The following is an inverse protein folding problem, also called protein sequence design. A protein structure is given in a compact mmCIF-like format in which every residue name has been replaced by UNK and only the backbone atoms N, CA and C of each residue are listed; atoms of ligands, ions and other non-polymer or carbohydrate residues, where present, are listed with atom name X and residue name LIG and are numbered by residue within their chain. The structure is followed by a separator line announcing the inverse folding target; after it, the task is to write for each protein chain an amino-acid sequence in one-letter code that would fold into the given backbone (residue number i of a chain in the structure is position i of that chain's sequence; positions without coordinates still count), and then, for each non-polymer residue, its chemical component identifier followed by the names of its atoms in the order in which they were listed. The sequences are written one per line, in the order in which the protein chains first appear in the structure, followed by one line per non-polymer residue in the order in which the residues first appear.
data_IF_081740722546
#
_entry.id   IF_081740722546
#
_cell.length_a   1.000
_cell.length_b   1.000
_cell.length_c   1.000
_cell.angle_alpha   90.00
_cell.angle_beta   90.00
_cell.angle_gamma   90.00
#
_symmetry.space_group_name_H-M   'P 1'
#
loop_
_entity.id
_entity.type
_entity.pdbx_description
1 polymer ?
#
# COMPACT_ATOMS: atom_id res chain seq x y z
N UNK A 1 36.80 10.17 9.02
CA UNK A 1 35.48 9.05 8.70
C UNK A 1 35.19 7.86 9.54
N UNK A 2 34.05 8.41 10.32
CA UNK A 2 33.85 7.39 11.46
C UNK A 2 32.75 6.12 10.62
N UNK A 3 33.28 5.30 10.24
CA UNK A 3 32.30 3.88 10.05
C UNK A 3 31.41 3.73 10.90
N UNK A 4 30.51 3.28 10.13
CA UNK A 4 29.11 3.19 11.25
C UNK A 4 29.42 1.82 11.59
N UNK A 5 29.24 1.87 12.95
CA UNK A 5 29.61 0.23 13.40
C UNK A 5 28.57 -0.67 13.20
N UNK A 6 27.68 -0.53 12.86
CA UNK A 6 25.95 -1.04 11.89
C UNK A 6 26.36 -1.99 11.08
N UNK A 7 27.68 -1.58 10.24
CA UNK A 7 27.70 -2.82 8.97
C UNK A 7 29.14 -3.32 8.96
N UNK A 8 29.99 -3.88 10.19
CA UNK A 8 30.97 -4.35 10.34
C UNK A 8 31.15 -6.23 9.73
N UNK A 9 31.50 -6.53 8.85
CA UNK A 9 31.27 -7.26 7.58
C UNK A 9 31.62 -8.73 8.66
N UNK A 10 30.64 -9.63 8.79
CA UNK A 10 30.62 -10.44 9.85
C UNK A 10 32.29 -11.45 9.63
N UNK A 11 32.37 -11.61 10.58
CA UNK A 11 33.58 -12.40 11.25
C UNK A 11 33.84 -13.91 10.97
N UNK A 12 35.11 -14.26 10.60
CA UNK A 12 35.21 -15.69 10.16
C UNK A 12 33.80 -16.73 10.87
N UNK A 13 33.80 -16.83 12.28
CA UNK A 13 33.23 -17.54 12.88
C UNK A 13 31.87 -17.21 12.27
N UNK A 14 31.49 -15.93 12.32
CA UNK A 14 29.44 -15.83 12.03
C UNK A 14 29.60 -15.56 10.24
N UNK A 15 30.39 -16.15 9.13
CA UNK A 15 30.49 -16.59 8.50
C UNK A 15 30.43 -17.99 8.10
N UNK A 16 30.67 -18.85 8.48
CA UNK A 16 30.49 -20.20 8.57
C UNK A 16 29.31 -20.67 9.11
N UNK A 17 28.67 -19.45 10.65
CA UNK A 17 27.48 -19.74 11.06
C UNK A 17 26.58 -20.01 9.95
N UNK A 18 26.63 -18.58 9.38
CA UNK A 18 25.84 -17.54 8.38
C UNK A 18 25.65 -19.04 7.08
N UNK A 19 26.68 -19.56 6.75
CA UNK A 19 26.82 -20.83 5.60
C UNK A 19 26.07 -21.65 6.71
N UNK A 20 26.46 -22.24 7.54
CA UNK A 20 25.42 -23.31 8.04
C UNK A 20 24.32 -23.06 8.12
N UNK A 21 23.68 -22.18 8.96
CA UNK A 21 22.36 -21.80 8.98
C UNK A 21 21.59 -21.62 7.02
N UNK A 22 21.97 -21.19 6.55
CA UNK A 22 21.63 -20.79 5.06
C UNK A 22 21.80 -22.60 4.07
N UNK A 23 22.67 -22.95 4.45
CA UNK A 23 22.95 -24.71 4.20
C UNK A 23 21.31 -25.66 4.96
N UNK A 24 21.61 -25.35 5.91
CA UNK A 24 20.66 -25.73 6.70
C UNK A 24 19.08 -25.29 6.01
N UNK A 25 19.14 -24.66 6.32
CA UNK A 25 17.65 -23.89 5.72
C UNK A 25 17.39 -24.27 4.14
N UNK A 26 18.31 -24.14 3.47
CA UNK A 26 18.13 -24.72 2.12
C UNK A 26 17.85 -26.22 1.75
N UNK A 27 18.42 -27.42 2.60
CA UNK A 27 18.07 -28.23 2.89
C UNK A 27 16.37 -28.85 3.66
N UNK A 28 16.00 -27.91 4.57
CA UNK A 28 14.92 -27.98 5.19
C UNK A 28 13.95 -27.59 3.65
N UNK A 29 14.29 -26.30 3.44
CA UNK A 29 13.15 -25.94 2.11
C UNK A 29 12.97 -26.99 1.24
N UNK A 30 14.15 -27.75 0.61
CA UNK A 30 14.28 -28.81 -0.30
C UNK A 30 13.27 -29.94 0.25
N UNK A 31 13.37 -30.34 1.48
CA UNK A 31 12.59 -31.27 1.71
C UNK A 31 11.33 -31.49 2.17
N UNK A 32 11.16 -29.81 2.20
CA UNK A 32 9.48 -29.78 2.86
C UNK A 32 8.89 -29.78 1.26
N UNK A 33 9.78 -29.06 -0.27
CA UNK A 33 9.22 -28.93 -1.37
C UNK A 33 8.78 -30.23 -2.31
N UNK A 34 10.35 -31.66 -1.35
CA UNK A 34 9.97 -32.81 -1.89
C UNK A 34 8.70 -33.24 -1.34
N UNK A 35 8.59 -33.00 0.17
CA UNK A 35 7.15 -33.76 0.76
C UNK A 35 5.85 -32.87 0.22
N UNK A 36 5.63 -31.90 -0.17
CA UNK A 36 4.62 -31.45 -0.59
C UNK A 36 4.86 -32.16 -2.29
N UNK A 37 5.46 -31.77 -3.03
CA UNK A 37 5.38 -32.51 -4.56
C UNK A 37 4.90 -33.93 -4.28
N UNK A 38 5.75 -34.94 -3.69
CA UNK A 38 5.42 -36.42 -3.17
C UNK A 38 3.64 -36.18 -3.24
N UNK A 39 3.69 -35.52 -1.91
CA UNK A 39 2.01 -35.66 -1.91
C UNK A 39 0.95 -35.27 -2.37
N UNK A 40 0.86 -34.41 -3.27
CA UNK A 40 0.64 -33.45 -4.60
C UNK A 40 0.42 -34.89 -5.57
N UNK A 41 1.53 -35.48 -5.79
CA UNK A 41 1.72 -36.65 -6.99
C UNK A 41 0.82 -37.92 -6.91
N UNK A 42 1.14 -38.05 -5.52
CA UNK A 42 0.47 -39.46 -4.83
C UNK A 42 -1.52 -38.95 -4.86
N UNK A 43 -1.47 -37.79 -5.08
CA UNK A 43 -2.89 -37.50 -4.86
C UNK A 43 -3.64 -37.18 -6.18
N UNK A 44 -2.40 -37.40 -7.24
CA UNK A 44 -3.21 -37.02 -8.59
C UNK A 44 -3.44 -35.61 -8.82
N UNK A 45 -3.12 -34.93 -8.04
CA UNK A 45 -2.48 -33.38 -8.21
C UNK A 45 -1.84 -32.53 -9.11
N UNK A 46 -0.95 -33.41 -9.92
CA UNK A 46 -0.21 -32.97 -10.70
C UNK A 46 -0.34 -33.67 -12.39
N UNK A 47 -1.52 -33.97 -12.46
CA UNK A 47 -2.05 -35.17 -13.52
C UNK A 47 -2.59 -33.73 -14.68
N UNK A 48 -2.24 -34.34 -15.76
CA UNK A 48 -2.56 -32.70 -17.04
C UNK A 48 -4.00 -32.78 -17.35
N UNK A 49 -5.17 -34.14 -16.87
CA UNK A 49 -6.30 -33.82 -16.60
C UNK A 49 -6.84 -32.70 -15.47
N UNK A 50 -5.97 -32.84 -14.46
CA UNK A 50 -6.23 -31.72 -13.39
C UNK A 50 -5.67 -29.93 -14.03
N UNK A 51 -5.06 -29.68 -14.64
CA UNK A 51 -4.66 -28.78 -15.45
C UNK A 51 -5.08 -28.01 -16.77
N UNK A 52 -5.76 -29.40 -17.39
CA UNK A 52 -6.10 -28.94 -18.67
C UNK A 52 -7.37 -27.81 -18.76
N UNK A 53 -8.33 -28.07 -18.29
CA UNK A 53 -9.39 -27.30 -18.10
C UNK A 53 -8.65 -25.38 -17.69
N UNK A 54 -7.31 -25.15 -17.39
CA UNK A 54 -7.23 -23.83 -17.68
C UNK A 54 -6.45 -23.18 -18.90
N UNK A 55 -6.44 -24.12 -19.39
CA UNK A 55 -6.12 -24.00 -21.06
C UNK A 55 -7.47 -23.31 -21.88
N UNK A 56 -8.76 -23.63 -21.19
CA UNK A 56 -9.89 -23.65 -22.11
C UNK A 56 -10.67 -22.02 -21.85
N UNK A 57 -11.18 -21.63 -22.81
CA UNK A 57 -11.40 -20.08 -23.05
C UNK A 57 -12.49 -19.75 -22.12
N UNK A 58 -13.40 -21.09 -22.15
CA UNK A 58 -14.94 -20.80 -21.45
C UNK A 58 -14.65 -21.13 -19.97
N UNK A 59 -13.22 -21.62 -19.62
CA UNK A 59 -13.11 -21.56 -18.17
C UNK A 59 -12.33 -19.77 -17.37
N UNK A 60 -11.74 -19.36 -18.06
CA UNK A 60 -11.68 -17.99 -18.04
C UNK A 60 -12.82 -16.93 -18.65
N UNK A 61 -13.54 -16.99 -19.40
CA UNK A 61 -14.50 -16.38 -19.27
C UNK A 61 -15.80 -16.40 -18.23
N UNK A 62 -15.94 -18.06 -18.26
CA UNK A 62 -16.91 -18.17 -16.78
C UNK A 62 -16.41 -17.83 -15.41
N UNK A 63 -15.61 -17.90 -14.83
CA UNK A 63 -15.09 -17.46 -13.89
C UNK A 63 -13.66 -16.72 -13.66
N UNK A 64 -12.94 -16.53 -14.27
CA UNK A 64 -11.24 -16.22 -13.76
C UNK A 64 -12.00 -14.93 -14.19
N UNK A 65 -12.59 -13.98 -15.29
CA UNK A 65 -12.26 -12.93 -15.72
C UNK A 65 -13.50 -11.95 -15.09
N UNK A 66 -14.77 -12.90 -14.57
CA UNK A 66 -15.41 -11.82 -13.56
C UNK A 66 -15.34 -11.81 -12.33
N UNK A 67 -14.10 -12.34 -11.69
CA UNK A 67 -13.18 -12.48 -10.71
C UNK A 67 -12.25 -11.45 -10.61
N UNK A 68 -11.51 -11.21 -11.83
CA UNK A 68 -10.51 -10.10 -12.19
C UNK A 68 -11.44 -8.90 -12.08
N UNK A 69 -12.55 -8.77 -12.90
CA UNK A 69 -13.41 -7.67 -12.50
C UNK A 69 -13.78 -7.45 -11.57
N UNK A 70 -14.35 -8.04 -11.00
CA UNK A 70 -14.94 -8.15 -9.65
C UNK A 70 -13.77 -7.22 -8.34
N UNK A 71 -12.63 -7.59 -8.38
CA UNK A 71 -11.31 -7.33 -7.83
C UNK A 71 -11.12 -5.99 -8.18
N UNK A 72 -11.24 -5.85 -9.50
CA UNK A 72 -10.36 -4.53 -9.68
C UNK A 72 -11.52 -3.59 -9.93
N UNK A 73 -12.98 -3.83 -9.59
CA UNK A 73 -13.99 -2.61 -9.60
C UNK A 73 -13.99 -1.88 -7.89
N UNK A 74 -14.23 -3.32 -7.33
CA UNK A 74 -13.79 -3.19 -5.78
C UNK A 74 -13.15 -2.22 -5.26
N UNK A 75 -11.64 -2.75 -5.71
CA UNK A 75 -10.71 -1.87 -5.39
C UNK A 75 -10.57 -0.67 -5.77
N UNK A 76 -10.97 -0.66 -6.85
CA UNK A 76 -10.72 1.31 -7.88
C UNK A 76 -11.82 2.01 -7.17
N UNK A 77 -13.07 1.89 -6.88
CA UNK A 77 -14.57 2.46 -6.09
C UNK A 77 -13.21 2.60 -4.61
N UNK A 78 -13.16 1.97 -4.27
CA UNK A 78 -12.56 2.00 -2.32
C UNK A 78 -10.98 2.61 -2.56
N UNK A 79 -10.51 2.49 -3.55
CA UNK A 79 -9.04 3.50 -2.85
C UNK A 79 -9.97 4.64 -3.48
N UNK A 80 -10.71 5.21 -4.04
CA UNK A 80 -11.34 6.56 -4.95
C UNK A 80 -11.75 6.98 -3.51
N UNK A 81 -12.56 6.24 -3.01
CA UNK A 81 -13.64 6.51 -1.93
C UNK A 81 -12.81 6.86 -0.17
N UNK A 82 -11.55 5.75 0.01
CA UNK A 82 -10.91 6.11 0.72
C UNK A 82 -10.07 7.25 0.75
N UNK A 83 -9.64 7.16 0.06
CA UNK A 83 -9.16 8.55 -0.74
C UNK A 83 -9.53 9.98 -0.17
N UNK A 84 -10.47 9.92 -0.74
CA UNK A 84 -11.80 11.49 -0.52
C UNK A 84 -11.62 11.06 1.29
N UNK A 85 -12.08 10.22 1.84
CA UNK A 85 -12.58 9.94 3.13
C UNK A 85 -11.96 10.33 4.10
N UNK A 86 -10.26 9.84 3.61
CA UNK A 86 -8.96 9.75 4.25
C UNK A 86 -7.93 10.88 4.64
N UNK A 87 -8.21 11.62 3.09
CA UNK A 87 -7.79 13.57 3.31
C UNK A 87 -8.91 14.15 4.03
N UNK A 88 -9.61 13.93 3.93
CA UNK A 88 -10.93 14.72 4.61
C UNK A 88 -10.86 14.72 5.98
N UNK A 89 -10.85 13.16 6.79
CA UNK A 89 -10.43 12.86 8.29
C UNK A 89 -9.03 13.37 8.33
N UNK A 90 -8.18 12.62 7.61
CA UNK A 90 -6.76 13.57 8.10
C UNK A 90 -6.63 14.88 8.49
N UNK A 91 -7.25 16.10 7.39
CA UNK A 91 -7.68 17.52 7.54
C UNK A 91 -8.21 18.03 8.54
N UNK A 92 -8.76 17.18 8.97
CA UNK A 92 -9.48 17.46 9.73
C UNK A 92 -9.37 17.27 11.24
N UNK A 93 -8.30 16.35 11.39
CA UNK A 93 -7.80 15.68 12.99
C UNK A 93 -6.43 16.93 13.15
N UNK A 94 -5.93 17.86 12.13
CA UNK A 94 -5.07 19.08 12.32
C UNK A 94 -5.91 20.22 12.23
N UNK A 95 -7.00 20.18 12.81
CA UNK A 95 -8.16 21.66 12.88
C UNK A 95 -7.48 22.01 14.32
N UNK A 96 -7.60 23.49 13.58
CA UNK A 96 -7.48 24.21 15.28
C UNK A 96 -9.01 24.27 16.00
N UNK A 97 -10.02 23.95 15.23
CA UNK A 97 -11.30 23.68 15.89
C UNK A 97 -11.44 22.37 16.58
N UNK A 98 -11.16 22.07 17.95
CA UNK A 98 -10.99 21.33 18.67
C UNK A 98 -12.56 20.40 19.22
N UNK A 99 -13.60 20.18 18.61
CA UNK A 99 -14.91 19.19 18.35
C UNK A 99 -14.35 18.71 17.09
N UNK A 100 -14.08 19.55 16.05
CA UNK A 100 -13.82 18.78 14.80
C UNK A 100 -13.01 18.18 14.46
N UNK A 101 -11.43 18.19 15.18
CA UNK A 101 -10.56 17.44 15.41
C UNK A 101 -10.91 16.40 16.20
N UNK A 102 -11.61 16.31 17.17
CA UNK A 102 -12.16 15.05 18.59
C UNK A 102 -12.80 14.47 17.44
N UNK A 103 -14.15 14.96 16.89
CA UNK A 103 -14.69 13.92 16.15
C UNK A 103 -13.84 13.12 14.97
N UNK A 104 -12.82 13.80 13.99
CA UNK A 104 -12.58 13.30 13.20
C UNK A 104 -11.20 11.90 14.01
N UNK A 105 -11.19 12.41 15.05
CA UNK A 105 -10.10 11.60 15.91
C UNK A 105 -10.73 10.54 16.26
N UNK A 106 -11.72 10.24 16.86
CA UNK A 106 -12.69 9.31 17.25
C UNK A 106 -13.10 8.40 16.64
N UNK A 107 -13.49 8.96 15.12
CA UNK A 107 -13.82 8.12 13.77
C UNK A 107 -12.47 7.59 13.30
N UNK A 108 -11.55 7.63 13.15
CA UNK A 108 -10.52 7.28 12.54
C UNK A 108 -9.90 6.15 13.36
N UNK A 109 -9.63 6.36 15.18
CA UNK A 109 -9.25 5.39 15.97
C UNK A 109 -10.57 4.47 15.94
N UNK A 110 -11.44 4.62 15.94
CA UNK A 110 -12.62 3.55 16.06
C UNK A 110 -12.57 2.31 14.52
N UNK A 111 -12.40 3.29 13.45
CA UNK A 111 -12.36 2.21 12.20
C UNK A 111 -11.03 1.74 12.18
N UNK A 112 -10.11 2.10 12.44
CA UNK A 112 -8.54 1.48 12.60
C UNK A 112 -8.48 0.51 13.43
N UNK A 113 -9.06 0.46 14.75
CA UNK A 113 -9.52 -0.85 15.56
C UNK A 113 -10.50 -1.48 14.92
N UNK A 114 -11.44 -1.64 14.22
CA UNK A 114 -12.12 -2.82 13.60
C UNK A 114 -11.25 -3.45 12.44
N UNK A 115 -11.35 -4.89 12.48
CA UNK A 115 -11.07 -5.66 11.22
C UNK A 115 -12.22 -5.68 10.19
N UNK A 116 -11.31 -5.34 9.26
CA UNK A 116 -11.62 -4.91 7.42
C UNK A 116 -13.26 -5.43 7.28
N UNK A 117 -12.72 -7.15 7.88
CA UNK A 117 -13.85 -8.19 7.13
C UNK A 117 -14.63 -7.79 8.31
N UNK A 118 -14.91 -7.35 9.91
CA UNK A 118 -16.12 -7.37 10.36
C UNK A 118 -16.59 -6.20 9.62
N UNK A 119 -16.50 -5.59 9.12
CA UNK A 119 -16.50 -4.19 8.55
C UNK A 119 -17.50 -4.47 7.40
N UNK A 120 -16.63 -5.31 6.75
CA UNK A 120 -17.21 -6.08 5.38
C UNK A 120 -19.00 -6.67 5.76
N UNK A 121 -18.74 -7.70 6.77
CA UNK A 121 -19.79 -8.36 7.20
C UNK A 121 -21.35 -7.60 7.50
N UNK A 122 -20.53 -6.29 8.38
CA UNK A 122 -21.35 -5.49 8.84
C UNK A 122 -22.61 -4.78 7.91
N UNK A 123 -21.76 -4.33 7.02
CA UNK A 123 -22.64 -3.27 6.22
C UNK A 123 -22.95 -4.55 4.98
N UNK A 124 -22.84 -5.62 4.57
CA UNK A 124 -23.85 -6.31 3.97
C UNK A 124 -24.91 -6.37 4.62
N UNK A 125 -24.97 -7.48 5.58
CA UNK A 125 -26.20 -7.68 6.35
C UNK A 125 -26.68 -6.32 6.68
N UNK A 126 -26.40 -5.33 7.16
CA UNK A 126 -27.30 -3.66 7.37
C UNK A 126 -27.94 -3.53 6.03
N UNK A 127 -27.31 -3.24 4.96
CA UNK A 127 -28.25 -3.38 3.47
C UNK A 127 -28.77 -4.27 2.71
N UNK A 128 -28.75 -5.36 3.00
CA UNK A 128 -29.88 -6.80 3.36
C UNK A 128 -30.61 -6.39 4.06
N UNK A 129 -30.70 -5.77 5.10
CA UNK A 129 -31.64 -5.79 6.09
C UNK A 129 -32.63 -4.77 5.46
N UNK A 130 -31.82 -3.41 4.76
CA UNK A 130 -32.51 -2.14 4.97
C UNK A 130 -32.71 -2.20 3.31
N UNK A 131 -33.18 -3.03 2.83
CA UNK A 131 -33.06 -3.13 0.72
C UNK A 131 -32.34 -2.61 0.25
N UNK A 132 -30.68 -1.81 0.78
CA UNK A 132 -29.96 -0.35 0.42
C UNK A 132 -30.17 -0.78 -1.01
N UNK A 133 -29.79 -1.74 -1.70
CA UNK A 133 -29.02 -2.19 -2.64
C UNK A 133 -29.77 -3.35 -3.44
N UNK A 134 -29.89 -3.47 -4.31
CA UNK A 134 -30.15 -5.09 -5.20
C UNK A 134 -29.79 -6.40 -5.10
N UNK A 135 -30.48 -7.15 -4.43
CA UNK A 135 -29.12 -8.58 -4.36
C UNK A 135 -27.97 -9.14 -4.74
N UNK A 136 -27.99 -8.79 -6.25
CA UNK A 136 -26.50 -9.10 -7.04
C UNK A 136 -25.35 -7.28 -6.55
N UNK A 137 -25.32 -6.87 -6.25
CA UNK A 137 -24.67 -6.02 -5.86
C UNK A 137 -24.60 -5.54 -3.97
N UNK A 138 -25.34 -6.02 -3.04
CA UNK A 138 -24.95 -6.46 -2.06
C UNK A 138 -23.76 -7.05 -1.39
N UNK A 139 -23.11 -7.81 -2.16
CA UNK A 139 -21.58 -8.20 -1.40
C UNK A 139 -20.38 -7.54 -2.05
N UNK A 140 -21.17 -6.67 -3.24
CA UNK A 140 -19.85 -5.56 -4.10
C UNK A 140 -20.05 -4.19 -3.01
N UNK A 141 -21.65 -3.84 -2.47
CA UNK A 141 -21.45 -2.48 -1.23
C UNK A 141 -20.82 -2.34 -0.38
N UNK A 142 -20.77 -4.24 -0.05
CA UNK A 142 -20.95 -4.35 1.71
C UNK A 142 -18.93 -4.22 1.72
N UNK A 143 -18.12 -4.55 0.81
CA UNK A 143 -16.88 -5.25 0.44
C UNK A 143 -16.49 -3.72 0.19
N UNK A 144 -16.80 -2.91 -0.48
CA UNK A 144 -16.76 -1.27 -0.85
C UNK A 144 -16.29 -0.62 0.64
N UNK A 145 -17.36 -0.47 1.02
CA UNK A 145 -17.83 0.26 2.17
C UNK A 145 -16.61 -0.68 3.45
N UNK A 146 -16.76 -1.78 3.33
CA UNK A 146 -15.70 -2.08 4.86
C UNK A 146 -13.88 -1.40 3.90
N UNK A 147 -13.70 -1.50 3.16
CA UNK A 147 -12.26 -1.60 2.14
C UNK A 147 -12.37 0.16 2.58
N UNK A 148 -13.03 1.07 2.29
CA UNK A 148 -13.32 2.20 2.14
C UNK A 148 -13.13 3.17 4.07
N UNK A 149 -13.96 2.52 5.18
CA UNK A 149 -14.12 3.18 6.19
C UNK A 149 -11.90 2.51 6.63
N UNK A 150 -12.02 1.48 6.57
CA UNK A 150 -10.35 0.76 7.21
C UNK A 150 -9.90 1.51 6.27
N UNK A 151 -9.52 1.57 5.17
CA UNK A 151 -8.13 2.11 4.34
C UNK A 151 -8.72 3.88 4.44
N UNK A 152 -9.67 4.68 4.42
CA UNK A 152 -10.11 5.70 4.47
C UNK A 152 -9.39 6.22 5.57
N UNK A 153 -9.35 5.61 7.41
CA UNK A 153 -8.80 5.60 8.33
C UNK A 153 -7.62 5.55 8.52
N UNK A 154 -6.87 4.52 7.77
CA UNK A 154 -5.26 4.19 7.84
C UNK A 154 -4.54 5.92 6.48
N UNK A 155 -5.57 6.21 6.07
CA UNK A 155 -5.06 7.06 4.92
C UNK A 155 -5.14 8.50 6.01
N UNK A 156 -6.15 8.33 6.49
CA UNK A 156 -6.19 9.56 7.18
C UNK A 156 -4.77 10.17 8.32
N UNK A 157 -4.33 8.94 8.93
CA UNK A 157 -3.38 9.03 9.58
C UNK A 157 -1.84 9.06 9.09
N UNK A 158 -1.66 8.38 7.67
CA UNK A 158 -1.01 9.28 6.72
C UNK A 158 -0.28 10.38 6.48
N UNK A 159 -1.75 10.93 5.89
CA UNK A 159 -1.78 12.73 5.89
C UNK A 159 -1.28 13.01 6.84
N UNK A 160 -2.09 12.84 8.09
CA UNK A 160 -1.84 13.06 9.50
C UNK A 160 -0.54 13.62 9.67
N UNK A 161 0.22 12.56 9.63
CA UNK A 161 1.33 12.56 9.86
C UNK A 161 2.78 12.77 9.11
N UNK A 162 2.21 13.01 7.62
CA UNK A 162 2.88 13.48 6.30
C UNK A 162 2.58 15.24 6.44
N UNK A 163 1.82 15.71 7.01
CA UNK A 163 1.74 17.32 8.06
C UNK A 163 2.29 17.43 8.79
N UNK A 164 2.55 16.57 9.82
CA UNK A 164 3.18 16.81 11.27
C UNK A 164 4.81 16.71 11.01
N UNK A 165 5.00 15.99 9.77
CA UNK A 165 6.38 15.82 9.07
C UNK A 165 7.04 17.30 8.60
N UNK A 166 5.95 17.75 8.39
CA UNK A 166 6.56 19.07 6.98
C UNK A 166 7.69 19.87 8.25
N UNK A 167 8.86 21.02 8.06
CA UNK A 167 9.23 21.64 8.83
C UNK A 167 8.36 22.66 9.38
N UNK A 168 8.29 22.92 10.21
CA UNK A 168 7.25 24.16 11.24
C UNK A 168 7.87 25.46 10.06
N UNK A 169 8.99 26.11 9.93
CA UNK A 169 9.16 26.73 9.41
C UNK A 169 8.07 27.26 8.35
N UNK A 170 7.48 26.12 7.44
CA UNK A 170 6.34 26.12 6.27
C UNK A 170 5.21 27.11 6.83
N UNK A 171 4.31 26.54 7.94
CA UNK A 171 3.89 27.20 8.36
C UNK A 171 3.55 28.73 9.26
N UNK A 172 5.39 28.80 9.69
CA UNK A 172 5.71 30.34 10.31
C UNK A 172 5.39 30.98 9.19
N UNK A 173 6.08 30.83 8.52
CA UNK A 173 5.99 31.90 7.14
C UNK A 173 4.50 31.95 6.38
N UNK A 174 3.87 31.10 6.45
CA UNK A 174 2.17 31.45 5.88
C UNK A 174 1.61 32.03 6.83
N UNK A 175 1.65 31.82 7.71
CA UNK A 175 1.07 33.09 9.30
C UNK A 175 1.53 34.15 8.70
N UNK A 176 3.04 34.58 9.03
CA UNK A 176 3.81 36.05 8.57
C UNK A 176 3.57 36.74 7.05
N UNK A 177 2.85 35.67 6.16
CA UNK A 177 2.09 36.24 5.23
C UNK A 177 0.67 36.25 5.37
N UNK A 178 0.08 36.38 6.80
CA UNK A 178 -1.40 36.48 6.78
C UNK A 178 -2.38 35.80 6.90
N UNK A 179 -1.79 34.87 6.12
CA UNK A 179 -2.63 33.12 5.29
C UNK A 179 -3.57 32.73 6.66
N UNK A 180 -4.76 32.44 6.47
CA UNK A 180 -5.63 31.65 7.18
C UNK A 180 -4.80 30.20 7.41
N UNK A 181 -5.66 29.65 8.50
CA UNK A 181 -5.34 27.96 8.17
C UNK A 181 -5.29 27.15 7.32
N UNK A 182 -7.00 27.20 6.64
CA UNK A 182 -7.44 26.61 5.62
C UNK A 182 -6.61 27.03 4.26
N UNK A 183 -6.03 28.01 4.14
CA UNK A 183 -4.99 28.59 3.02
C UNK A 183 -4.03 27.71 2.90
N UNK A 184 -3.00 28.17 4.08
CA UNK A 184 -2.18 27.08 4.61
C UNK A 184 -2.10 25.88 4.63
N UNK A 185 -3.28 25.33 4.97
CA UNK A 185 -3.46 24.06 4.72
C UNK A 185 -3.50 23.34 3.09
N UNK A 186 -4.66 24.44 2.52
CA UNK A 186 -4.78 23.48 1.25
C UNK A 186 -4.09 24.23 0.05
N UNK A 187 -3.01 25.42 0.34
CA UNK A 187 -1.55 25.75 -0.86
C UNK A 187 -0.44 25.58 -0.47
N UNK A 188 -0.30 24.94 1.04
CA UNK A 188 1.22 24.94 1.46
C UNK A 188 1.01 23.71 1.83
N UNK A 189 1.11 23.02 2.77
CA UNK A 189 1.35 22.15 3.65
C UNK A 189 0.83 20.49 3.02
N UNK A 190 -0.77 20.78 2.11
CA UNK A 190 -1.28 19.59 1.73
C UNK A 190 -0.39 18.92 0.57
N UNK A 191 -0.10 19.86 0.04
CA UNK A 191 0.52 19.06 -1.28
C UNK A 191 1.60 18.84 -1.13
N UNK A 192 2.40 19.29 -0.23
CA UNK A 192 3.65 18.73 0.57
C UNK A 192 4.01 17.42 0.78
N UNK A 193 2.71 17.34 1.46
CA UNK A 193 2.67 16.15 2.53
C UNK A 193 2.07 15.26 2.31
N UNK A 194 1.35 15.22 1.28
CA UNK A 194 0.88 14.03 -0.23
C UNK A 194 2.28 13.82 -0.87
N UNK A 195 3.02 14.73 -1.48
CA UNK A 195 4.15 14.27 -2.43
C UNK A 195 5.08 13.55 -1.67
N UNK A 196 5.28 13.80 0.02
CA UNK A 196 6.48 13.58 0.43
C UNK A 196 6.06 11.81 0.93
N UNK A 197 4.27 11.61 0.88
CA UNK A 197 3.90 10.83 1.62
C UNK A 197 3.52 9.34 0.36
N UNK A 198 3.42 10.25 -0.73
CA UNK A 198 3.50 9.25 -2.26
C UNK A 198 3.84 7.84 -1.94
N UNK A 199 4.93 7.14 -1.84
CA UNK A 199 5.18 5.71 -1.21
C UNK A 199 4.33 5.30 -0.41
N UNK A 200 4.28 5.60 0.79
CA UNK A 200 3.59 5.22 1.54
C UNK A 200 2.08 4.69 0.95
N UNK A 201 1.10 6.49 0.58
CA UNK A 201 0.01 6.00 -0.28
C UNK A 201 -0.32 5.11 -1.21
N UNK A 202 0.96 5.11 -1.86
CA UNK A 202 0.95 3.76 -3.29
C UNK A 202 0.71 2.05 -2.33
N UNK A 203 1.63 2.22 -1.73
CA UNK A 203 1.89 1.02 -0.80
C UNK A 203 0.55 0.45 -0.17
N UNK A 204 -0.36 1.73 0.21
CA UNK A 204 -1.90 1.54 0.29
C UNK A 204 -2.52 0.83 -0.83
N UNK A 205 -2.54 1.62 -1.54
CA UNK A 205 -3.65 1.27 -2.81
C UNK A 205 -3.37 -0.33 -2.98
N UNK A 206 -1.94 -0.60 -2.59
CA UNK A 206 -1.83 -1.85 -3.38
C UNK A 206 -2.44 -3.09 -1.96
N UNK A 207 -2.38 -2.60 -0.67
CA UNK A 207 -3.30 -2.98 -0.17
C UNK A 207 -4.63 -3.64 -0.17
N UNK A 208 -5.18 -2.32 -0.64
CA UNK A 208 -6.95 -2.44 -0.64
C UNK A 208 -7.01 -3.13 -1.78
N UNK A 209 -6.16 -3.38 -3.20
CA UNK A 209 -6.15 -4.49 -3.81
C UNK A 209 -6.61 -5.63 -3.57
N UNK A 210 -5.27 -6.23 -2.57
CA UNK A 210 -5.29 -7.48 -1.78
C UNK A 210 -6.33 -8.01 -0.82
N UNK A 211 -6.50 -6.78 -0.43
CA UNK A 211 -7.96 -7.13 0.95
C UNK A 211 -9.38 -7.28 0.38
N UNK A 212 -9.45 -6.80 -0.87
CA UNK A 212 -10.67 -7.20 -1.66
C UNK A 212 -10.95 -8.49 -1.83
N UNK A 213 -9.82 -9.02 -1.70
CA UNK A 213 -10.06 -10.68 -1.84
C UNK A 213 -10.95 -11.48 -0.55
N UNK A 214 -10.79 -10.24 0.72
CA UNK A 214 -11.52 -10.79 2.06
C UNK A 214 -12.99 -10.57 1.61
N UNK A 215 -13.31 -10.11 0.72
CA UNK A 215 -14.55 -10.42 0.29
C UNK A 215 -15.38 -11.79 -0.05
N UNK A 216 -14.48 -12.66 -0.42
CA UNK A 216 -15.23 -14.22 -0.66
C UNK A 216 -16.41 -14.60 0.48
N UNK A 217 -15.55 -13.97 1.72
CA UNK A 217 -16.30 -14.37 2.62
C UNK A 217 -17.53 -14.28 2.66
N UNK A 218 -18.41 -13.30 2.25
CA UNK A 218 -19.52 -12.55 2.11
C UNK A 218 -19.87 -13.01 1.09
N UNK A 219 -19.52 -13.72 0.10
CA UNK A 219 -20.11 -14.49 -1.17
C UNK A 219 -19.80 -13.21 -2.28
N UNK A 220 -19.08 -12.16 -2.13
CA UNK A 220 -18.51 -10.93 -3.04
C UNK A 220 -17.82 -11.78 -4.36
N UNK A 221 -18.07 -11.88 -5.37
CA UNK A 221 -17.29 -12.55 -6.71
C UNK A 221 -16.26 -11.73 -7.22
N UNK A 222 -15.02 -12.45 -6.49
CA UNK A 222 -13.84 -12.16 -7.20
C UNK A 222 -12.79 -13.04 -7.10
N UNK A 223 -11.55 -12.91 -7.65
CA UNK A 223 -10.66 -14.19 -7.77
C UNK A 223 -10.41 -15.10 -7.34
N UNK A 224 -10.76 -15.04 -5.72
CA UNK A 224 -10.38 -16.29 -4.47
C UNK A 224 -11.60 -16.87 -4.61
N UNK A 225 -12.80 -16.30 -4.75
CA UNK A 225 -14.14 -16.87 -4.60
C UNK A 225 -13.96 -17.95 -5.78
N UNK A 226 -13.91 -17.00 -7.10
CA UNK A 226 -13.64 -17.56 -8.46
C UNK A 226 -13.03 -18.68 -8.43
N UNK A 227 -12.05 -18.97 -7.93
CA UNK A 227 -11.21 -19.98 -7.73
C UNK A 227 -10.89 -21.27 -7.19
N UNK A 228 -12.30 -21.05 -5.99
CA UNK A 228 -12.97 -21.99 -5.08
C UNK A 228 -14.09 -22.18 -5.91
N UNK A 229 -14.67 -21.42 -6.77
CA UNK A 229 -15.61 -22.41 -7.44
C UNK A 229 -15.21 -23.11 -8.58
N UNK A 230 -14.16 -22.56 -9.42
CA UNK A 230 -13.38 -23.99 -10.41
C UNK A 230 -12.99 -24.85 -9.65
N UNK A 231 -12.39 -24.59 -8.44
CA UNK A 231 -11.80 -25.69 -7.81
C UNK A 231 -13.16 -26.91 -7.36
N UNK A 232 -14.61 -26.77 -7.30
CA UNK A 232 -15.08 -27.36 -7.00
C UNK A 232 -16.03 -27.82 -8.52
N UNK A 233 -16.01 -27.17 -9.14
CA UNK A 233 -16.89 -27.40 -10.62
C UNK A 233 -16.29 -28.56 -11.41
N UNK A 234 -14.39 -28.64 -11.16
CA UNK A 234 -13.66 -29.33 -11.82
C UNK A 234 -12.77 -30.79 -11.34
N UNK A 235 -12.94 -29.93 -9.37
CA UNK A 235 -12.80 -31.55 -8.97
C UNK A 235 -10.63 -31.05 -8.88
N UNK A 236 -10.66 -29.49 -8.78
CA UNK A 236 -9.10 -29.46 -9.03
C UNK A 236 -8.92 -28.21 -8.27
N UNK A 237 -8.95 -28.36 -7.11
CA UNK A 237 -9.02 -27.00 -5.79
C UNK A 237 -7.43 -26.85 -6.28
N UNK A 238 -6.38 -27.18 -6.06
CA UNK A 238 -5.02 -27.03 -5.78
C UNK A 238 -4.57 -26.30 -7.00
N UNK A 239 -4.58 -27.05 -8.19
CA UNK A 239 -4.32 -25.99 -9.83
C UNK A 239 -5.29 -24.82 -9.64
N UNK A 240 -6.36 -24.86 -9.17
CA UNK A 240 -7.22 -23.90 -9.17
C UNK A 240 -6.08 -22.61 -8.40
N UNK A 241 -6.06 -23.36 -6.73
CA UNK A 241 -5.58 -22.23 -5.89
C UNK A 241 -4.00 -21.75 -6.32
N UNK A 242 -3.51 -22.66 -6.52
CA UNK A 242 -1.77 -22.22 -7.39
C UNK A 242 -2.29 -21.10 -8.58
N UNK A 243 -2.92 -21.38 -9.88
CA UNK A 243 -3.44 -20.55 -10.55
C UNK A 243 -3.87 -18.94 -10.17
N UNK A 244 -4.50 -18.88 -9.18
CA UNK A 244 -5.01 -18.47 -8.59
C UNK A 244 -4.06 -17.00 -7.90
N UNK A 245 -3.24 -17.86 -7.24
CA UNK A 245 -2.12 -17.42 -6.43
C UNK A 245 -1.23 -16.37 -7.41
N UNK A 246 -0.78 -17.36 -8.80
CA UNK A 246 -0.10 -17.07 -9.43
C UNK A 246 -0.62 -14.99 -10.09
N UNK A 247 -1.82 -15.38 -10.84
CA UNK A 247 -2.40 -14.36 -10.99
C UNK A 247 -2.70 -13.30 -9.68
N UNK A 248 -2.70 -13.21 -9.02
CA UNK A 248 -3.20 -12.43 -7.64
C UNK A 248 -1.72 -11.49 -7.34
N UNK A 249 -0.69 -12.41 -7.51
CA UNK A 249 1.06 -12.15 -7.53
C UNK A 249 0.93 -11.28 -8.59
N UNK A 250 0.53 -11.67 -9.89
CA UNK A 250 1.18 -10.74 -11.29
C UNK A 250 -0.24 -9.58 -11.17
N UNK A 251 -0.93 -9.70 -10.51
CA UNK A 251 -2.15 -8.26 -10.99
C UNK A 251 -1.15 -7.17 -9.44
N UNK A 252 -1.19 -7.91 -8.39
CA UNK A 252 -0.39 -7.14 -7.37
C UNK A 252 1.01 -6.39 -7.76
N UNK A 253 1.36 -7.24 -8.44
CA UNK A 253 3.11 -7.15 -9.25
C UNK A 253 2.95 -5.91 -10.51
N UNK A 254 2.06 -6.21 -11.09
CA UNK A 254 1.79 -5.02 -12.16
C UNK A 254 1.58 -3.82 -11.81
N UNK A 255 0.32 -3.65 -10.10
CA UNK A 255 -0.08 -2.22 -9.78
C UNK A 255 1.17 -1.64 -9.13
N UNK A 256 1.59 -2.28 -8.32
CA UNK A 256 3.12 -1.96 -7.50
C UNK A 256 4.15 -1.33 -8.53
N UNK A 257 4.34 -1.63 -9.56
CA UNK A 257 5.52 -1.06 -10.52
C UNK A 257 4.62 0.02 -11.44
N UNK A 258 3.13 -0.54 -11.77
CA UNK A 258 2.38 0.74 -11.87
C UNK A 258 2.67 1.67 -11.24
N UNK A 259 2.10 2.53 -10.20
CA UNK A 259 2.35 3.04 -8.82
C UNK A 259 4.00 3.49 -8.60
N UNK A 260 4.34 2.45 -8.35
CA UNK A 260 6.42 3.52 -8.67
C UNK A 260 6.93 4.14 -9.74
N UNK A 261 6.15 3.76 -11.29
CA UNK A 261 6.62 4.10 -11.92
C UNK A 261 5.50 6.13 -12.45
N UNK A 262 4.36 5.44 -11.40
CA UNK A 262 3.71 6.66 -11.48
C UNK A 262 4.67 7.73 -10.44
N UNK A 263 5.03 7.46 -9.15
CA UNK A 263 5.54 8.33 -8.29
C UNK A 263 6.85 8.67 -8.66
N UNK A 264 7.72 7.72 -9.60
CA UNK A 264 8.93 8.19 -10.28
C UNK A 264 9.27 9.61 -11.19
N UNK A 265 7.58 9.56 -12.09
CA UNK A 265 7.03 10.47 -12.94
C UNK A 265 6.90 11.82 -12.23
N UNK A 266 6.21 12.00 -11.32
CA UNK A 266 5.46 13.12 -10.65
C UNK A 266 6.94 13.63 -9.77
N UNK A 267 7.77 12.74 -8.86
CA UNK A 267 9.29 13.35 -8.69
C UNK A 267 9.73 13.74 -9.27
N UNK A 268 10.04 13.31 -10.82
CA UNK A 268 10.88 14.38 -11.60
C UNK A 268 9.81 15.67 -12.39
N UNK A 269 8.59 15.91 -11.78
CA UNK A 269 8.24 16.82 -12.76
C UNK A 269 8.23 18.25 -11.69
N UNK A 270 8.94 17.91 -10.27
CA UNK A 270 8.80 18.86 -9.38
C UNK A 270 10.17 18.87 -8.86
N UNK A 271 11.37 18.54 -9.37
CA UNK A 271 12.63 18.67 -9.67
C UNK A 271 12.62 20.13 -10.31
N UNK A 272 12.86 21.18 -9.80
CA UNK A 272 13.13 22.45 -10.29
C UNK A 272 14.88 22.40 -10.56
N UNK A 273 15.61 23.21 -11.11
CA UNK A 273 16.79 23.05 -11.58
C UNK A 273 17.54 22.76 -10.27
N UNK A 274 18.50 22.17 -10.01
CA UNK A 274 19.15 22.10 -8.79
C UNK A 274 19.53 23.78 -8.05
N UNK A 275 19.64 24.34 -7.38
CA UNK A 275 20.25 25.54 -6.47
C UNK A 275 21.64 25.87 -7.42
N UNK A 276 21.81 26.19 -8.07
CA UNK A 276 23.42 26.40 -8.51
C UNK A 276 24.08 26.60 -6.91
N UNK A 277 24.67 26.24 -6.63
CA UNK A 277 25.82 26.46 -5.51
C UNK A 277 26.63 27.74 -6.59
N UNK A 278 26.97 28.97 -6.30
CA UNK A 278 27.40 29.97 -6.58
C UNK A 278 28.50 29.48 -5.63
N UNK A 279 29.43 28.44 -6.19
CA UNK A 279 30.70 28.67 -5.82
C UNK A 279 31.68 30.21 -6.27
N UNK A 280 31.31 31.26 -5.16
CA UNK A 280 31.82 32.27 -5.32
C UNK A 280 33.62 31.93 -4.72
N UNK A 281 34.44 31.93 -4.97
CA UNK A 281 35.93 32.06 -4.65
C UNK A 281 35.83 33.00 -3.89
N UNK A 282 36.23 32.69 -2.29
CA UNK A 282 36.24 33.86 -0.96
C UNK A 282 38.03 34.10 -1.86
N UNK A 283 37.94 35.25 -2.34
CA UNK A 283 39.24 35.67 -2.44
C UNK A 283 39.70 36.42 -1.05
N UNK A 284 40.72 35.63 -0.31
CA UNK A 284 40.96 35.72 0.67
C UNK A 284 41.94 37.28 0.13
N UNK A 285 41.36 38.27 0.56
CA UNK A 285 42.23 39.59 -0.06
C UNK A 285 43.30 39.66 1.27
N UNK A 286 44.80 39.61 0.59
CA UNK A 286 46.00 39.93 1.32
C UNK A 286 45.77 41.16 1.59
N UNK A 287 45.92 41.52 3.11
CA UNK A 287 46.34 42.36 4.00
C UNK A 287 47.83 42.53 4.53
N UNK A 288 48.18 43.49 3.67
CA UNK A 288 49.64 43.43 3.46
C UNK A 288 50.58 43.82 4.49
N UNK A 289 51.69 43.31 4.53
CA UNK A 289 52.62 44.23 5.08
C UNK A 289 53.02 45.37 5.17
N UNK A 290 52.43 45.94 5.88
CA UNK A 290 53.44 47.48 5.89
C UNK A 290 54.36 47.31 7.64
N UNK A 291 55.86 46.96 7.10
CA UNK A 291 56.56 47.73 7.07
C UNK A 291 56.96 48.59 8.66
N UNK A 292 58.04 48.12 9.25
CA UNK A 292 59.07 49.16 9.89
C UNK A 292 59.02 49.59 10.96
N UNK A 293 60.32 50.14 11.37
CA UNK A 293 60.80 50.53 11.76
C UNK A 293 61.27 51.06 13.61
N UNK A 294 62.85 50.51 13.84
CA UNK A 294 63.54 50.54 14.53
C UNK A 294 63.06 51.40 15.83
N UNK A 295 63.13 51.82 17.13
CA UNK A 295 64.34 51.70 17.78
C UNK A 295 64.69 51.02 18.82
#
# INVERSE_FOLDING_TARGET
MAGSVLFDAPGPRARIRNWVISAVTAVVTLLVLWVVYSRLDAKGQLTAAKWEPFLTANLWKTYIWPGIEGTLTAAAVSIVLALALGTALGVGRLSHIAPVRWVCSVIVEFFRALPVLIMMIFAYFLYAQQDVFPSKHLALAGVITGLTLYNGAVIAEIVRAGVNALPRGQSEAASALGLTWGQTMRAILLPQAITSMLPVLISQLVVVLKDSSIGFVITFVEVVRQGTQVGAAYGNYVPALIVIAILMISVNFALSHLATWLEGRMRRSRRGPAPMHADEPVTQGAFGAGAGGTI
#
